data_IF_372431027269
#
_entry.id   IF_372431027269
#
_cell.length_a   1.000
_cell.length_b   1.000
_cell.length_c   1.000
_cell.angle_alpha   90.00
_cell.angle_beta   90.00
_cell.angle_gamma   90.00
#
_symmetry.space_group_name_H-M   'P 1'
#
loop_
_entity.id
_entity.type
_entity.pdbx_description
1 polymer ?
#
# COMPACT_ATOMS: atom_id res chain seq x y z
N UNK A 1 -3.84 7.82 14.28
CA UNK A 1 -5.08 6.87 12.94
C UNK A 1 -6.33 7.14 13.64
N UNK A 2 -7.48 7.90 13.01
CA UNK A 2 -8.83 7.66 13.34
C UNK A 2 -9.70 7.07 12.05
N UNK A 3 -9.21 6.27 11.25
CA UNK A 3 -9.47 5.25 10.44
C UNK A 3 -10.51 4.43 10.69
N UNK A 4 -11.97 4.73 10.48
CA UNK A 4 -13.14 3.67 10.66
C UNK A 4 -13.76 3.06 9.52
N UNK A 5 -13.13 2.67 8.65
CA UNK A 5 -13.58 1.94 7.02
C UNK A 5 -13.53 0.61 7.56
N UNK A 6 -13.70 -0.71 6.61
CA UNK A 6 -13.17 -1.89 6.89
C UNK A 6 -12.11 -2.66 6.09
N UNK A 7 -11.91 -1.83 4.93
CA UNK A 7 -10.89 -1.96 4.13
C UNK A 7 -10.13 -0.82 3.37
N UNK A 8 -8.62 -0.73 4.19
CA UNK A 8 -7.94 0.46 4.01
C UNK A 8 -7.15 0.65 2.41
N UNK A 9 -7.44 -0.84 1.71
CA UNK A 9 -6.93 -0.71 0.13
C UNK A 9 -8.15 -0.01 -0.33
N UNK A 10 -9.25 -0.63 -0.46
CA UNK A 10 -10.62 -0.08 -1.13
C UNK A 10 -10.70 1.43 -0.42
N UNK A 11 -10.68 1.50 0.65
CA UNK A 11 -10.58 3.37 1.26
C UNK A 11 -9.33 3.74 0.94
N UNK A 12 -8.49 3.40 0.16
CA UNK A 12 -7.42 4.38 -0.24
C UNK A 12 -6.26 5.10 0.70
N UNK A 13 -6.54 4.40 1.69
CA UNK A 13 -5.44 4.69 2.73
C UNK A 13 -3.69 4.02 2.59
N UNK A 14 -4.14 3.05 1.80
CA UNK A 14 -2.82 1.76 1.34
C UNK A 14 -2.92 1.66 0.15
N UNK A 15 -1.89 1.53 -0.46
CA UNK A 15 -1.61 0.98 -2.09
C UNK A 15 -0.21 -0.08 -1.90
N UNK A 16 -0.34 -0.60 -2.99
CA UNK A 16 0.72 -1.02 -3.57
C UNK A 16 1.24 -0.81 -5.26
N UNK A 17 2.50 -0.51 -5.42
CA UNK A 17 3.03 0.09 -6.14
C UNK A 17 4.23 -0.92 -6.40
N UNK A 18 4.97 -0.87 -7.83
CA UNK A 18 5.60 -1.81 -8.48
C UNK A 18 6.99 -0.97 -8.29
N UNK A 19 8.36 -1.73 -7.84
CA UNK A 19 9.42 -0.98 -7.57
C UNK A 19 10.21 -0.56 -9.17
N UNK A 20 10.67 0.92 -9.10
CA UNK A 20 11.47 1.25 -10.27
C UNK A 20 12.72 1.15 -10.27
N UNK A 21 13.51 1.28 -10.86
CA UNK A 21 14.94 1.52 -11.06
C UNK A 21 15.75 0.17 -10.40
N UNK A 22 16.27 0.77 -9.19
CA UNK A 22 17.09 -0.49 -8.62
C UNK A 22 15.87 -1.50 -8.01
N UNK A 23 14.69 -1.30 -7.88
CA UNK A 23 14.30 -1.25 -6.83
C UNK A 23 12.82 -2.53 -8.12
N UNK A 24 13.57 -2.67 -8.66
CA UNK A 24 12.49 -3.20 -10.11
C UNK A 24 12.39 -4.93 -9.63
N UNK A 25 11.10 -5.25 -9.99
CA UNK A 25 10.77 -6.72 -9.01
C UNK A 25 10.62 -7.23 -7.62
N UNK A 26 10.48 -5.72 -6.84
CA UNK A 26 9.95 -5.61 -5.92
C UNK A 26 8.45 -4.71 -5.70
N UNK A 27 7.73 -4.67 -4.46
CA UNK A 27 6.78 -3.98 -4.54
C UNK A 27 7.02 -3.49 -3.23
N UNK A 28 6.19 -2.13 -3.06
CA UNK A 28 6.15 -1.60 -1.57
C UNK A 28 4.71 -1.10 -1.56
N UNK A 29 4.24 -1.54 -0.06
CA UNK A 29 3.42 -0.88 0.58
C UNK A 29 3.46 0.26 0.79
N UNK A 30 3.00 1.14 0.24
CA UNK A 30 2.56 2.96 0.54
C UNK A 30 1.32 3.10 1.98
N UNK A 31 1.25 4.28 2.80
CA UNK A 31 0.57 4.44 3.58
C UNK A 31 0.54 5.98 3.52
N UNK A 32 -0.48 6.13 2.83
CA UNK A 32 -1.25 7.61 3.52
C UNK A 32 -2.26 7.84 4.57
N UNK A 33 -2.07 8.89 5.43
CA UNK A 33 -2.56 9.19 6.43
C UNK A 33 -3.89 9.36 6.60
N UNK A 34 -4.31 10.18 5.96
CA UNK A 34 -5.51 11.43 5.17
C UNK A 34 -6.42 10.45 4.17
N UNK A 35 -5.72 9.44 3.51
CA UNK A 35 -6.82 8.96 2.47
C UNK A 35 -6.40 9.83 1.20
N UNK A 36 -6.45 9.44 -0.12
CA UNK A 36 -6.97 10.38 -1.42
C UNK A 36 -7.33 11.73 -1.22
N UNK A 37 -8.19 12.26 -0.11
CA UNK A 37 -9.14 13.26 -0.01
C UNK A 37 -8.33 14.52 1.03
N UNK A 38 -7.07 13.81 2.00
CA UNK A 38 -6.67 14.64 2.45
C UNK A 38 -5.66 15.53 2.11
N UNK A 39 -4.41 16.08 2.59
CA UNK A 39 -3.13 16.92 1.70
C UNK A 39 -1.88 16.38 2.17
N UNK A 40 -1.86 15.07 3.17
CA UNK A 40 -0.81 13.98 3.08
C UNK A 40 -0.71 13.21 1.76
N UNK A 41 0.37 12.47 1.68
CA UNK A 41 0.82 11.81 0.31
C UNK A 41 1.47 10.30 0.51
N UNK A 42 1.20 9.26 -0.25
CA UNK A 42 1.58 8.15 -0.33
C UNK A 42 2.73 8.36 0.32
N UNK A 43 3.90 7.56 1.06
CA UNK A 43 4.96 6.88 1.55
C UNK A 43 5.08 5.38 1.57
N UNK A 44 6.59 5.57 1.11
CA UNK A 44 6.69 4.18 1.28
C UNK A 44 6.99 3.65 2.12
N UNK A 45 6.31 2.56 3.26
CA UNK A 45 6.38 1.91 4.52
C UNK A 45 7.46 0.47 4.46
N UNK A 46 6.97 -0.09 3.39
CA UNK A 46 7.17 -1.66 3.32
C UNK A 46 8.01 -1.56 1.78
N UNK A 47 8.95 -2.41 1.27
CA UNK A 47 9.07 -3.02 0.53
C UNK A 47 9.38 -4.48 0.55
N UNK A 48 8.64 -4.92 -0.36
CA UNK A 48 8.93 -6.64 -0.25
C UNK A 48 9.73 -7.13 -1.36
N UNK A 49 10.79 -7.95 -1.54
CA UNK A 49 11.61 -8.08 -2.99
C UNK A 49 10.78 -9.28 -3.61
N UNK A 50 11.03 -9.69 -4.68
CA UNK A 50 10.85 -10.74 -5.92
C UNK A 50 8.99 -11.13 -5.41
N UNK A 51 8.10 -10.43 -5.07
CA UNK A 51 6.72 -10.37 -5.25
C UNK A 51 6.17 -9.16 -6.15
N UNK A 52 5.28 -9.24 -6.75
CA UNK A 52 4.94 -8.57 -7.86
C UNK A 52 3.26 -8.05 -7.23
N UNK A 53 2.98 -6.20 -7.66
CA UNK A 53 1.29 -5.90 -7.10
C UNK A 53 0.52 -6.77 -6.87
N UNK A 54 0.25 -8.00 -7.86
CA UNK A 54 -0.54 -8.84 -7.90
C UNK A 54 -0.73 -9.46 -6.85
N UNK A 55 0.35 -10.09 -6.21
CA UNK A 55 0.39 -11.46 -5.44
C UNK A 55 0.08 -10.85 -4.01
N UNK A 56 0.67 -9.63 -4.04
CA UNK A 56 0.51 -8.93 -2.87
C UNK A 56 -0.80 -8.54 -2.21
N UNK A 57 -1.34 -8.24 -3.45
CA UNK A 57 -2.75 -7.12 -3.45
C UNK A 57 -4.01 -8.55 -3.48
N UNK A 58 -3.61 -9.25 -2.64
CA UNK A 58 -4.69 -10.31 -2.01
C UNK A 58 -5.57 -9.91 -0.73
N UNK A 59 -6.83 -10.16 -0.54
CA UNK A 59 -7.23 -10.08 1.36
C UNK A 59 -6.92 -10.76 1.95
N UNK A 60 -6.46 -12.11 1.26
CA UNK A 60 -5.77 -13.13 2.80
C UNK A 60 -4.76 -12.57 3.26
N UNK A 61 -4.09 -11.84 2.66
CA UNK A 61 -2.81 -11.35 3.00
C UNK A 61 -3.16 -9.75 4.14
N UNK A 62 -4.07 -9.83 5.01
CA UNK A 62 -3.92 -9.00 5.96
C UNK A 62 -5.17 -9.32 7.33
N UNK A 63 -4.97 -8.57 8.00
CA UNK A 63 -5.99 -9.09 9.36
C UNK A 63 -6.29 -7.28 9.31
N UNK A 64 -7.44 -7.08 9.49
CA UNK A 64 -8.09 -5.78 9.63
C UNK A 64 -8.64 -5.41 11.19
#
# INVERSE_FOLDING_TARGET
>A
MNYNGTNPIADKYIRFVAGTGSNIGSTFLQIDRDGTSGSSIFKNFLQVDNITTTQLNNVDNFVF
#
